data_IF_736286283333
#
_entry.id   IF_736286283333
#
_cell.length_a   1.000
_cell.length_b   1.000
_cell.length_c   1.000
_cell.angle_alpha   90.00
_cell.angle_beta   90.00
_cell.angle_gamma   90.00
#
_symmetry.space_group_name_H-M   'P 1'
#
loop_
_entity.id
_entity.type
_entity.pdbx_description
1 polymer ?
#
# COMPACT_ATOMS: atom_id res chain seq x y z
N UNK A 1 40.91 -64.77 -51.73
CA UNK A 1 41.09 -63.59 -50.58
C UNK A 1 39.50 -62.95 -50.64
N UNK A 2 38.99 -63.24 -49.72
CA UNK A 2 37.69 -62.52 -49.29
C UNK A 2 38.08 -61.42 -48.08
N UNK A 3 37.71 -60.21 -48.87
CA UNK A 3 37.50 -59.21 -47.49
C UNK A 3 36.01 -58.74 -47.46
N UNK A 4 36.07 -58.94 -45.86
CA UNK A 4 34.75 -58.62 -45.40
C UNK A 4 34.80 -57.22 -44.88
N UNK A 5 33.54 -56.60 -45.72
CA UNK A 5 32.79 -55.10 -45.30
C UNK A 5 32.20 -55.46 -43.80
N UNK A 6 32.54 -54.71 -42.91
CA UNK A 6 32.02 -54.29 -41.34
C UNK A 6 31.66 -53.21 -41.65
N UNK A 7 30.07 -53.07 -41.48
CA UNK A 7 29.01 -52.26 -41.53
C UNK A 7 29.19 -51.69 -40.05
N UNK A 8 29.91 -50.07 -39.85
CA UNK A 8 29.42 -49.45 -38.99
C UNK A 8 28.27 -48.99 -38.71
N UNK A 9 27.48 -49.06 -37.45
CA UNK A 9 25.84 -48.67 -37.60
C UNK A 9 26.32 -47.57 -36.50
N UNK A 10 26.34 -46.63 -37.09
CA UNK A 10 25.95 -44.84 -35.93
C UNK A 10 24.20 -45.19 -35.21
N UNK A 11 24.63 -45.38 -33.84
CA UNK A 11 23.48 -45.41 -33.43
C UNK A 11 23.36 -43.84 -32.89
N UNK A 12 22.37 -42.92 -33.56
CA UNK A 12 21.83 -41.65 -33.53
C UNK A 12 20.81 -41.73 -31.82
N UNK A 13 22.02 -41.68 -30.48
CA UNK A 13 21.46 -41.36 -29.28
C UNK A 13 20.40 -39.98 -29.59
N UNK A 14 18.98 -39.30 -30.10
CA UNK A 14 18.51 -38.84 -29.65
C UNK A 14 18.48 -38.42 -28.17
N UNK A 15 19.45 -37.74 -27.93
CA UNK A 15 18.63 -37.22 -26.30
C UNK A 15 17.78 -35.84 -26.35
N UNK A 16 16.47 -36.61 -26.50
CA UNK A 16 14.92 -35.74 -26.14
C UNK A 16 15.25 -35.65 -24.80
N UNK A 17 15.80 -34.15 -24.90
CA UNK A 17 16.18 -33.05 -23.40
C UNK A 17 14.05 -32.91 -22.78
N UNK A 18 14.07 -33.66 -22.14
CA UNK A 18 13.03 -33.67 -21.53
C UNK A 18 12.89 -32.62 -20.73
N UNK A 19 12.58 -31.46 -21.13
CA UNK A 19 12.78 -30.08 -20.12
C UNK A 19 11.40 -30.13 -19.13
N UNK A 20 12.16 -30.63 -18.15
CA UNK A 20 11.58 -30.80 -16.57
C UNK A 20 10.41 -29.64 -16.74
N UNK A 21 9.56 -29.45 -16.81
CA UNK A 21 8.51 -28.37 -16.28
C UNK A 21 8.83 -27.66 -14.87
N UNK A 22 9.64 -26.66 -15.34
CA UNK A 22 10.25 -25.42 -14.36
C UNK A 22 8.84 -25.78 -13.22
N UNK A 23 8.63 -25.74 -12.57
CA UNK A 23 7.95 -25.54 -11.47
C UNK A 23 7.77 -24.19 -11.07
N UNK A 24 6.17 -24.17 -11.71
CA UNK A 24 6.27 -23.08 -11.72
C UNK A 24 5.93 -22.33 -10.32
N UNK A 25 6.66 -21.50 -10.10
CA UNK A 25 7.12 -20.73 -8.28
C UNK A 25 6.26 -20.54 -7.74
N UNK A 26 5.25 -21.58 -7.12
CA UNK A 26 4.17 -20.94 -6.02
C UNK A 26 4.46 -19.46 -5.89
N UNK A 27 3.50 -18.94 -6.32
CA UNK A 27 3.34 -17.42 -5.50
C UNK A 27 3.21 -17.60 -4.47
N UNK A 28 4.39 -16.89 -3.38
CA UNK A 28 4.31 -17.27 -2.10
C UNK A 28 3.76 -15.47 -1.57
N UNK A 29 2.44 -15.56 -1.38
CA UNK A 29 1.60 -14.52 -1.22
C UNK A 29 2.39 -13.65 -0.28
N UNK A 30 2.48 -12.20 0.11
CA UNK A 30 2.70 -11.60 0.87
C UNK A 30 1.61 -11.58 2.21
N UNK A 31 2.06 -12.15 3.55
CA UNK A 31 1.26 -12.81 4.51
C UNK A 31 0.78 -11.56 5.34
N UNK A 32 2.41 -11.12 5.94
CA UNK A 32 2.53 -10.72 6.92
C UNK A 32 3.21 -9.36 7.07
N UNK A 33 2.70 -7.99 6.71
CA UNK A 33 3.28 -6.83 6.62
C UNK A 33 3.00 -5.96 7.23
N UNK A 34 3.83 -4.74 7.22
CA UNK A 34 3.93 -3.77 8.27
C UNK A 34 4.39 -2.92 7.72
N UNK A 35 3.82 -1.03 7.28
CA UNK A 35 4.26 -0.18 6.59
C UNK A 35 5.71 0.83 7.34
N UNK A 36 6.37 0.85 6.51
CA UNK A 36 7.87 1.16 6.97
C UNK A 36 7.70 2.40 5.80
N UNK A 37 8.11 3.94 6.55
CA UNK A 37 8.17 5.03 5.97
C UNK A 37 9.55 5.44 5.30
N UNK A 38 9.87 5.96 4.89
CA UNK A 38 11.57 6.02 3.91
C UNK A 38 12.19 6.96 5.31
N UNK A 39 11.25 7.99 5.38
CA UNK A 39 11.66 8.96 6.34
C UNK A 39 10.86 8.55 7.87
N UNK A 40 11.70 8.55 8.88
CA UNK A 40 10.66 8.87 9.82
C UNK A 40 10.10 9.90 10.15
N UNK A 41 8.50 10.32 10.38
CA UNK A 41 7.81 11.41 10.41
C UNK A 41 7.07 11.86 9.50
N UNK A 42 6.87 11.09 8.05
CA UNK A 42 5.63 11.71 7.66
C UNK A 42 7.10 12.39 6.27
N UNK A 43 6.27 12.91 5.21
CA UNK A 43 6.99 13.37 4.41
C UNK A 43 8.29 14.16 4.79
N UNK A 44 9.23 14.43 3.98
CA UNK A 44 9.99 15.58 3.58
C UNK A 44 10.86 15.87 4.99
N UNK A 45 10.58 16.21 6.14
CA UNK A 45 11.22 16.89 6.97
C UNK A 45 11.93 16.55 8.05
N UNK A 46 12.65 15.55 8.19
CA UNK A 46 13.23 15.48 9.30
C UNK A 46 14.69 15.84 8.89
N UNK A 47 15.22 16.85 9.68
CA UNK A 47 16.25 17.84 9.79
C UNK A 47 17.50 16.99 10.24
N UNK A 48 17.94 15.54 10.44
CA UNK A 48 18.43 14.69 11.00
C UNK A 48 19.30 14.08 9.61
N UNK A 49 20.43 14.02 10.17
CA UNK A 49 21.09 13.36 9.07
C UNK A 49 20.99 12.15 8.60
N UNK A 50 21.12 12.02 7.19
CA UNK A 50 20.98 11.04 6.74
C UNK A 50 21.54 9.54 7.17
N UNK A 51 23.04 9.39 7.52
CA UNK A 51 23.13 8.20 8.17
C UNK A 51 22.54 7.95 9.63
N UNK A 52 21.44 8.75 10.19
CA UNK A 52 21.00 8.62 11.50
C UNK A 52 19.77 8.18 11.02
N UNK A 53 19.00 8.61 9.95
CA UNK A 53 17.87 7.77 9.63
C UNK A 53 17.99 6.85 8.77
N UNK A 54 18.91 6.25 8.38
CA UNK A 54 19.48 4.87 7.83
C UNK A 54 20.11 3.89 8.96
N UNK A 55 20.63 4.48 10.00
CA UNK A 55 21.02 3.77 10.95
C UNK A 55 19.60 3.49 12.10
N UNK A 56 18.26 4.32 12.28
CA UNK A 56 16.80 4.04 12.47
C UNK A 56 16.53 3.51 11.55
N UNK A 57 16.27 3.55 10.14
CA UNK A 57 15.44 2.65 9.63
C UNK A 57 16.08 1.14 9.25
N UNK A 58 17.20 0.81 9.57
CA UNK A 58 17.93 -0.30 9.67
C UNK A 58 17.43 -1.44 11.17
N UNK A 59 17.27 -0.56 11.93
CA UNK A 59 16.55 -1.07 13.44
C UNK A 59 15.66 -1.55 13.38
N UNK A 60 14.64 -0.66 13.07
CA UNK A 60 12.97 -0.50 12.40
C UNK A 60 12.77 -1.95 12.03
N UNK A 61 13.77 -2.21 10.91
CA UNK A 61 13.43 -3.41 9.88
C UNK A 61 13.97 -4.62 10.38
N UNK A 62 14.95 -4.95 11.84
CA UNK A 62 15.49 -5.84 12.33
C UNK A 62 14.25 -6.06 13.29
N UNK A 63 13.77 -5.39 13.87
CA UNK A 63 12.24 -5.06 14.92
C UNK A 63 11.60 -5.88 14.35
N UNK A 64 11.00 -5.58 13.06
CA UNK A 64 10.15 -6.08 12.03
C UNK A 64 10.34 -7.58 11.75
N UNK A 65 11.58 -7.97 11.25
CA UNK A 65 11.70 -9.65 11.11
C UNK A 65 11.66 -10.03 12.96
N UNK A 66 11.87 -9.48 13.23
CA UNK A 66 12.25 -10.38 14.90
C UNK A 66 10.37 -10.43 15.31
N UNK A 67 9.70 -9.72 15.45
CA UNK A 67 8.49 -9.93 15.09
C UNK A 67 7.69 -10.87 14.35
N UNK A 68 8.30 -11.58 13.67
CA UNK A 68 8.02 -12.42 12.44
C UNK A 68 6.96 -11.66 10.94
N UNK A 69 7.13 -10.54 10.78
CA UNK A 69 6.08 -9.85 9.46
C UNK A 69 7.28 -10.67 8.35
N UNK A 70 6.40 -10.81 6.93
CA UNK A 70 7.42 -10.97 6.09
C UNK A 70 7.79 -10.45 5.11
N UNK A 71 7.15 -9.71 5.32
CA UNK A 71 7.24 -8.21 4.21
C UNK A 71 7.16 -6.63 4.67
N UNK A 72 7.56 -5.72 4.10
CA UNK A 72 7.20 -4.31 4.60
C UNK A 72 6.84 -3.83 3.21
N UNK A 73 5.80 -2.90 3.75
CA UNK A 73 4.70 -2.04 2.42
C UNK A 73 5.52 -0.60 2.73
N UNK A 74 6.82 -0.09 2.03
CA UNK A 74 7.74 1.04 2.00
C UNK A 74 7.19 1.73 1.41
N UNK A 75 6.46 2.84 2.05
CA UNK A 75 6.23 4.47 1.88
C UNK A 75 6.74 5.30 1.34
N UNK A 76 7.09 5.21 -0.22
CA UNK A 76 7.93 6.24 -0.72
C UNK A 76 7.02 7.62 -1.13
N UNK A 77 7.27 8.84 -0.85
CA UNK A 77 6.82 9.99 -0.94
C UNK A 77 7.04 10.48 -2.25
N UNK A 78 6.19 11.49 -3.12
CA UNK A 78 6.27 12.10 -4.34
C UNK A 78 6.64 12.83 -4.11
N UNK A 79 6.61 14.03 -3.40
CA UNK A 79 6.92 15.36 -3.01
C UNK A 79 8.16 16.07 -4.10
N UNK A 80 9.20 14.71 -3.41
CA UNK A 80 11.01 15.32 -4.03
C UNK A 80 10.95 15.77 -5.53
N UNK A 81 9.84 14.79 -6.67
CA UNK A 81 9.57 14.72 -7.60
C UNK A 81 8.54 15.92 -8.24
N UNK A 82 8.63 16.73 -7.48
CA UNK A 82 7.45 17.56 -7.86
C UNK A 82 8.20 19.29 -8.41
N UNK A 83 7.65 20.19 -8.76
CA UNK A 83 8.26 21.25 -9.04
C UNK A 83 8.96 22.05 -7.62
N UNK A 84 8.39 21.51 -6.69
CA UNK A 84 9.17 22.16 -4.96
C UNK A 84 10.05 21.12 -4.32
N UNK A 85 10.27 19.89 -5.04
CA UNK A 85 10.99 19.37 -4.61
C UNK A 85 12.58 19.21 -5.69
N UNK A 86 13.67 19.00 -4.48
CA UNK A 86 15.20 19.45 -5.42
C UNK A 86 15.85 18.06 -5.92
N UNK A 87 16.95 18.05 -6.30
CA UNK A 87 17.36 16.54 -6.67
C UNK A 87 18.46 16.41 -5.20
N UNK A 88 18.44 16.96 -4.83
CA UNK A 88 19.35 16.71 -3.10
C UNK A 88 18.09 15.72 -2.77
N UNK A 89 16.66 15.98 -2.53
CA UNK A 89 15.60 15.62 -1.71
C UNK A 89 15.29 14.06 -2.69
N UNK A 90 15.28 14.41 -3.61
CA UNK A 90 15.14 13.17 -4.53
C UNK A 90 16.31 11.71 -4.08
N UNK A 91 17.56 12.50 -4.30
CA UNK A 91 18.91 11.25 -3.67
C UNK A 91 18.53 11.12 -2.69
N UNK A 92 17.92 11.93 -1.69
CA UNK A 92 17.84 11.28 -0.24
C UNK A 92 17.03 10.51 -0.17
N UNK A 93 15.74 10.59 -0.48
CA UNK A 93 15.02 9.69 -0.80
C UNK A 93 15.44 8.35 -1.41
N UNK A 94 15.83 8.11 -2.63
CA UNK A 94 16.38 7.01 -3.14
C UNK A 94 17.18 6.41 -2.64
N UNK A 95 18.20 6.86 -1.89
CA UNK A 95 19.42 6.20 -0.87
C UNK A 95 18.88 5.54 0.36
N UNK A 96 17.68 6.53 1.37
CA UNK A 96 16.98 5.78 2.47
C UNK A 96 16.01 4.71 1.66
N UNK A 97 15.55 4.83 0.33
CA UNK A 97 14.63 3.56 0.09
C UNK A 97 15.08 2.42 -0.80
N UNK A 98 16.70 2.57 -0.85
CA UNK A 98 17.09 1.66 -1.58
C UNK A 98 17.88 0.87 -0.22
N UNK A 99 18.07 1.51 1.06
CA UNK A 99 18.65 1.02 2.07
C UNK A 99 17.73 0.12 2.45
N UNK A 100 16.05 0.15 2.59
CA UNK A 100 15.39 -0.64 3.51
C UNK A 100 15.08 -1.74 2.21
N UNK A 101 14.79 -1.54 1.19
CA UNK A 101 14.59 -2.86 0.10
C UNK A 101 15.68 -3.79 0.10
N UNK A 102 17.15 -3.41 -0.59
CA UNK A 102 18.08 -4.17 0.41
C UNK A 102 18.55 -4.91 0.80
N UNK A 103 18.30 -4.11 2.50
CA UNK A 103 17.88 -5.06 3.79
C UNK A 103 17.06 -6.18 4.01
N UNK A 104 15.37 -5.70 3.44
CA UNK A 104 14.65 -6.83 3.63
C UNK A 104 15.36 -7.88 2.38
N UNK A 105 15.37 -7.46 1.30
CA UNK A 105 15.85 -8.50 0.60
C UNK A 105 16.74 -9.60 1.47
N UNK A 106 17.92 -9.09 2.19
CA UNK A 106 19.13 -9.49 3.05
C UNK A 106 18.35 -10.74 3.69
N UNK A 107 17.37 -10.00 4.53
CA UNK A 107 16.49 -10.98 5.16
C UNK A 107 15.16 -11.76 4.69
N UNK A 108 15.37 -12.35 3.81
CA UNK A 108 14.30 -13.05 2.63
C UNK A 108 12.77 -12.35 2.87
N UNK A 109 12.96 -11.16 3.29
CA UNK A 109 11.58 -10.38 3.03
C UNK A 109 11.11 -9.97 1.96
N UNK A 110 9.86 -9.74 1.59
CA UNK A 110 9.42 -9.42 0.43
C UNK A 110 9.54 -7.75 0.30
N UNK A 111 9.29 -6.85 -0.55
CA UNK A 111 8.90 -5.53 -0.63
C UNK A 111 7.91 -5.29 -1.43
N UNK A 112 6.74 -4.29 -0.43
CA UNK A 112 6.25 -3.82 -1.82
C UNK A 112 6.37 -1.87 -1.40
N UNK A 113 6.23 -1.51 -3.09
CA UNK A 113 7.03 0.36 -2.66
C UNK A 113 5.82 0.66 -3.09
N UNK A 114 5.28 1.69 -2.19
CA UNK A 114 4.12 2.09 -2.57
C UNK A 114 4.57 4.28 -2.63
N UNK A 115 3.81 4.60 -3.95
CA UNK A 115 3.91 5.91 -3.57
C UNK A 115 3.08 6.85 -2.48
N UNK A 116 3.40 7.47 -2.37
CA UNK A 116 2.56 8.48 -1.44
C UNK A 116 2.30 9.84 -1.40
N UNK A 117 0.70 10.38 -2.38
CA UNK A 117 0.70 11.44 -2.71
C UNK A 117 0.25 12.37 -1.71
N UNK A 118 -0.08 11.96 -0.49
CA UNK A 118 -0.63 12.92 0.92
C UNK A 118 0.37 13.87 1.22
N UNK A 119 1.77 14.02 0.13
CA UNK A 119 2.74 14.78 1.05
C UNK A 119 2.24 16.18 -0.42
N UNK A 120 1.00 15.81 -1.28
CA UNK A 120 1.34 16.92 -2.41
C UNK A 120 0.59 18.09 -1.98
N UNK A 121 0.67 18.99 -2.22
CA UNK A 121 -0.78 19.91 -2.27
C UNK A 121 -1.84 19.39 -2.82
N UNK A 122 -3.02 19.48 -2.34
CA UNK A 122 -4.17 19.06 -2.71
C UNK A 122 -4.74 18.97 -3.74
N UNK A 123 -4.44 19.80 -4.72
CA UNK A 123 -4.08 20.43 -6.26
C UNK A 123 -3.38 19.63 -6.71
N UNK A 124 -2.34 19.48 -6.53
CA UNK A 124 -1.18 18.13 -7.41
C UNK A 124 -1.19 17.11 -7.53
N UNK A 125 -2.12 16.81 -6.00
CA UNK A 125 -3.00 15.30 -6.17
C UNK A 125 -4.14 14.70 -6.67
N UNK A 126 -4.91 15.82 -6.68
CA UNK A 126 -6.32 16.07 -7.51
C UNK A 126 -6.06 16.15 -9.31
N UNK A 127 -5.14 17.00 -9.39
CA UNK A 127 -4.60 16.79 -11.17
C UNK A 127 -3.79 15.69 -11.42
N UNK A 128 -3.28 14.47 -10.32
CA UNK A 128 -2.62 13.48 -11.10
C UNK A 128 -3.98 12.64 -11.02
N UNK A 129 -4.77 12.94 -10.25
CA UNK A 129 -5.58 11.65 -9.63
C UNK A 129 -7.12 11.83 -11.09
N UNK A 130 -7.42 13.03 -10.80
CA UNK A 130 -8.89 13.21 -11.34
C UNK A 130 -8.56 13.95 -12.51
N UNK A 131 -7.64 14.86 -13.27
CA UNK A 131 -7.79 14.75 -14.65
C UNK A 131 -6.18 14.65 -15.18
N UNK A 132 -5.48 14.02 -14.76
CA UNK A 132 -4.65 13.24 -15.77
C UNK A 132 -3.35 14.51 -15.79
N UNK A 133 -4.03 16.28 -15.14
CA UNK A 133 -2.38 16.77 -15.17
C UNK A 133 -1.32 16.47 -15.91
N UNK A 134 -0.60 16.84 -16.78
CA UNK A 134 0.33 16.72 -17.51
C UNK A 134 1.80 16.71 -16.30
N UNK A 135 2.02 18.10 -15.74
CA UNK A 135 2.95 17.83 -14.81
C UNK A 135 2.60 17.24 -13.78
N UNK A 136 1.55 16.84 -12.94
CA UNK A 136 1.45 15.93 -12.27
C UNK A 136 1.95 14.08 -12.12
N UNK A 137 1.12 13.94 -13.35
CA UNK A 137 1.16 12.81 -14.24
C UNK A 137 3.04 12.57 -14.43
N UNK A 138 3.85 13.81 -15.36
CA UNK A 138 5.09 13.79 -15.64
C UNK A 138 6.23 13.60 -13.95
N UNK A 139 6.04 14.44 -13.20
CA UNK A 139 6.08 14.39 -11.46
C UNK A 139 6.44 12.43 -11.04
N UNK A 140 5.01 11.64 -10.98
CA UNK A 140 4.73 10.69 -11.16
C UNK A 140 5.73 9.69 -11.52
N UNK A 141 5.75 10.07 -13.05
CA UNK A 141 6.01 9.17 -13.77
C UNK A 141 7.70 8.96 -13.64
N UNK A 142 8.37 10.17 -13.17
CA UNK A 142 9.54 10.55 -12.71
C UNK A 142 10.22 9.81 -11.50
N UNK A 143 9.00 9.87 -10.89
CA UNK A 143 9.02 9.54 -9.28
C UNK A 143 9.45 8.03 -9.37
N UNK A 144 8.72 6.99 -10.17
CA UNK A 144 8.94 5.61 -10.09
C UNK A 144 9.49 5.22 -11.09
N UNK A 145 9.97 5.72 -12.37
CA UNK A 145 11.13 5.65 -13.19
C UNK A 145 12.19 5.54 -12.15
N UNK A 146 13.12 6.64 -11.69
CA UNK A 146 13.87 6.35 -10.09
C UNK A 146 13.62 5.53 -9.27
N UNK A 147 12.35 5.35 -8.59
CA UNK A 147 12.46 4.11 -7.99
C UNK A 147 12.49 2.69 -8.69
N UNK A 148 12.12 2.68 -10.09
CA UNK A 148 12.28 1.41 -10.38
C UNK A 148 13.47 0.70 -10.90
N UNK A 149 14.51 2.25 -10.46
CA UNK A 149 16.17 1.82 -11.27
C UNK A 149 16.89 1.01 -10.20
N UNK A 150 16.50 0.86 -8.79
CA UNK A 150 16.84 1.00 -7.35
C UNK A 150 16.11 -0.72 -7.27
N UNK A 151 15.44 -1.31 -8.05
CA UNK A 151 14.54 -2.46 -7.59
C UNK A 151 15.12 -3.61 -8.99
N UNK A 152 15.20 -4.70 -8.57
CA UNK A 152 15.54 -5.89 -8.87
C UNK A 152 14.38 -6.34 -9.34
N UNK A 153 14.60 -7.18 -10.86
CA UNK A 153 13.47 -7.58 -11.65
C UNK A 153 13.18 -9.10 -10.48
N UNK A 154 12.30 -8.72 -9.83
CA UNK A 154 12.35 -10.29 -8.74
C UNK A 154 10.46 -10.28 -8.54
N UNK A 155 10.13 -11.47 -8.63
CA UNK A 155 8.75 -11.57 -7.78
C UNK A 155 8.78 -11.44 -6.25
N UNK A 156 9.88 -11.14 -5.16
CA UNK A 156 10.03 -10.59 -4.18
C UNK A 156 9.74 -9.44 -4.20
N UNK A 157 9.36 -8.47 -5.04
CA UNK A 157 9.14 -6.64 -4.78
C UNK A 157 7.57 -6.66 -5.48
N UNK A 158 7.35 -5.60 -5.22
CA UNK A 158 5.59 -5.52 -5.60
C UNK A 158 5.70 -3.74 -5.93
N UNK A 159 4.96 -3.34 -6.44
CA UNK A 159 4.74 -2.01 -6.92
C UNK A 159 3.16 -1.71 -6.39
N UNK A 160 3.08 -0.34 -5.85
CA UNK A 160 1.59 -0.45 -5.73
C UNK A 160 1.96 1.47 -6.40
N UNK A 161 1.14 1.58 -7.44
CA UNK A 161 1.21 3.08 -7.96
C UNK A 161 0.81 4.25 -7.10
N UNK A 162 0.06 4.22 -6.20
CA UNK A 162 -0.27 5.42 -5.53
C UNK A 162 -1.39 4.60 -3.91
N UNK A 163 -1.35 5.56 -3.00
CA UNK A 163 -1.58 5.36 -1.92
C UNK A 163 -3.14 5.64 -1.89
N UNK A 164 -3.92 5.07 -1.49
CA UNK A 164 -4.92 5.07 -1.67
C UNK A 164 -5.69 6.74 -2.60
N UNK A 165 -6.36 6.24 -3.82
CA UNK A 165 -5.95 7.34 -4.59
C UNK A 165 -7.22 8.14 -4.08
N UNK A 166 -7.57 9.22 -4.27
CA UNK A 166 -9.15 10.16 -3.86
C UNK A 166 -9.74 10.04 -4.76
N UNK A 167 -11.14 10.01 -4.35
CA UNK A 167 -12.58 10.29 -5.09
C UNK A 167 -12.34 11.52 -6.20
N UNK A 168 -12.98 11.36 -7.22
CA UNK A 168 -13.14 12.37 -8.34
C UNK A 168 -14.60 12.70 -8.67
N UNK A 169 -14.91 14.12 -8.23
CA UNK A 169 -15.75 14.37 -8.76
C UNK A 169 -16.49 14.04 -10.36
N UNK A 170 -15.39 14.11 -11.07
CA UNK A 170 -15.69 13.94 -12.76
C UNK A 170 -15.29 12.39 -13.00
N UNK A 171 -14.96 11.65 -12.45
CA UNK A 171 -15.12 10.09 -12.67
C UNK A 171 -13.92 8.89 -12.51
N UNK A 172 -14.10 7.97 -12.60
CA UNK A 172 -13.69 6.58 -12.15
C UNK A 172 -12.02 6.40 -13.32
N UNK A 173 -12.63 7.42 -14.61
CA UNK A 173 -11.80 6.70 -15.48
C UNK A 173 -10.28 7.34 -15.80
N UNK A 174 -9.93 8.31 -15.25
CA UNK A 174 -8.71 8.96 -15.17
C UNK A 174 -7.92 7.92 -14.55
N UNK A 175 -8.07 7.93 -13.22
CA UNK A 175 -7.27 7.33 -12.31
C UNK A 175 -6.59 5.56 -13.11
N UNK A 176 -8.05 4.89 -13.63
CA UNK A 176 -7.95 3.76 -13.92
C UNK A 176 -6.92 3.53 -15.06
N UNK A 177 -7.24 4.51 -16.51
CA UNK A 177 -6.24 4.84 -17.41
C UNK A 177 -4.86 5.32 -17.27
N UNK A 178 -4.81 6.24 -16.24
CA UNK A 178 -3.34 6.44 -15.56
C UNK A 178 -2.68 5.43 -15.06
N UNK A 179 -3.04 4.43 -14.52
CA UNK A 179 -2.57 3.33 -13.84
C UNK A 179 -2.37 2.29 -14.52
N UNK A 180 -3.28 2.08 -15.35
CA UNK A 180 -2.85 1.11 -16.68
C UNK A 180 -1.59 1.46 -17.59
N UNK A 181 -2.14 3.28 -17.83
CA UNK A 181 -0.59 3.35 -18.67
C UNK A 181 0.98 3.17 -18.01
N UNK A 182 0.75 3.16 -16.59
CA UNK A 182 1.96 3.18 -15.98
C UNK A 182 2.36 1.56 -15.49
N UNK A 183 1.40 0.62 -15.53
CA UNK A 183 1.29 -0.78 -15.59
C UNK A 183 2.60 -1.07 -17.15
N UNK A 184 1.62 -0.52 -18.15
CA UNK A 184 2.43 -0.98 -19.37
C UNK A 184 3.94 -0.48 -19.41
N UNK A 185 4.23 0.54 -19.08
CA UNK A 185 5.30 1.37 -18.78
C UNK A 185 6.63 0.14 -17.62
N UNK A 186 5.84 -0.36 -16.74
CA UNK A 186 6.46 -0.93 -15.92
C UNK A 186 6.42 -2.35 -16.54
N UNK A 187 5.73 -2.75 -17.29
CA UNK A 187 6.19 -4.15 -17.69
C UNK A 187 6.71 -4.25 -18.83
N UNK A 188 7.15 -2.74 -19.76
CA UNK A 188 8.30 -3.11 -20.55
C UNK A 188 9.66 -3.41 -19.93
N UNK A 189 9.82 -2.64 -18.58
CA UNK A 189 10.94 -3.08 -18.20
C UNK A 189 10.93 -3.62 -17.05
N UNK A 190 10.41 -4.34 -16.56
CA UNK A 190 10.00 -5.04 -15.59
C UNK A 190 8.80 -6.23 -15.85
N UNK A 191 9.83 -7.48 -15.54
CA UNK A 191 8.38 -8.51 -15.69
C UNK A 191 8.26 -9.02 -14.80
N UNK A 192 9.05 -9.80 -13.88
CA UNK A 192 8.71 -10.63 -12.96
C UNK A 192 8.09 -10.07 -11.64
N UNK A 193 8.66 -8.41 -11.56
CA UNK A 193 7.93 -7.15 -10.48
C UNK A 193 6.55 -7.16 -10.29
N UNK A 194 5.93 -7.92 -9.09
CA UNK A 194 4.25 -7.37 -8.91
C UNK A 194 3.71 -6.02 -8.94
N UNK A 195 2.49 -5.72 -9.84
CA UNK A 195 2.06 -4.80 -10.17
C UNK A 195 0.85 -4.78 -9.06
N UNK A 196 0.72 -3.75 -8.23
CA UNK A 196 -0.46 -3.95 -7.34
C UNK A 196 -1.23 -2.87 -7.69
N UNK A 197 -2.76 -3.25 -8.55
CA UNK A 197 -3.82 -2.44 -8.98
C UNK A 197 -4.80 -2.46 -7.52
N UNK A 198 -4.90 -0.83 -7.75
CA UNK A 198 -5.71 -0.34 -6.86
C UNK A 198 -6.95 0.77 -7.32
N UNK A 199 -8.21 0.34 -6.76
CA UNK A 199 -9.13 1.29 -7.28
C UNK A 199 -8.71 2.60 -6.45
N UNK A 200 -10.06 3.59 -6.98
CA UNK A 200 -10.36 4.69 -6.06
C UNK A 200 -10.71 4.94 -5.13
N UNK A 201 -11.04 5.86 -4.69
CA UNK A 201 -12.01 5.96 -3.75
C UNK A 201 -10.97 5.70 -2.37
N UNK A 202 -10.00 6.30 -1.85
CA UNK A 202 -9.14 5.56 -0.71
C UNK A 202 -8.71 4.38 -0.77
N UNK A 203 -9.26 3.52 -1.93
CA UNK A 203 -9.23 1.95 -1.92
C UNK A 203 -10.21 1.29 -1.22
N UNK A 204 -10.92 1.81 -1.01
CA UNK A 204 -11.85 1.32 0.35
C UNK A 204 -12.93 -0.05 -0.36
N UNK A 205 -13.15 -1.16 0.65
CA UNK A 205 -13.74 -1.84 0.02
C UNK A 205 -14.83 -1.74 0.63
N UNK A 206 -15.83 -0.74 0.57
CA UNK A 206 -17.35 -0.41 0.79
C UNK A 206 -18.40 -0.37 -0.56
N UNK A 207 -17.55 -0.91 -1.34
CA UNK A 207 -18.75 -1.79 -2.78
C UNK A 207 -18.40 -0.56 -4.00
N UNK A 208 -18.10 0.56 -3.82
CA UNK A 208 -18.19 0.75 -5.21
C UNK A 208 -17.40 1.15 -5.79
N UNK A 209 -16.06 1.17 -5.16
CA UNK A 209 -14.79 1.50 -6.01
C UNK A 209 -14.01 -0.10 -6.37
N UNK A 210 -13.90 -0.90 -5.47
CA UNK A 210 -13.23 -1.82 -5.65
C UNK A 210 -13.81 -2.52 -6.88
N UNK A 211 -15.22 -2.70 -6.42
CA UNK A 211 -16.23 -3.13 -7.62
C UNK A 211 -16.26 -2.57 -8.80
N UNK A 212 -16.04 -1.56 -8.86
CA UNK A 212 -16.22 -0.42 -10.41
C UNK A 212 -14.55 -0.99 -10.62
N UNK A 213 -13.51 -1.11 -10.51
CA UNK A 213 -12.03 -1.35 -10.96
C UNK A 213 -12.84 -2.34 -12.32
N UNK A 214 -12.47 -2.38 -13.51
CA UNK A 214 -12.17 -3.34 -14.35
C UNK A 214 -11.22 -4.04 -14.23
N UNK A 215 -10.38 -5.38 -13.80
CA UNK A 215 -9.88 -6.40 -13.71
C UNK A 215 -9.26 -6.77 -15.32
N UNK A 216 -10.20 -6.57 -15.84
CA UNK A 216 -9.85 -7.04 -17.62
C UNK A 216 -8.02 -7.10 -18.25
N UNK A 217 -7.89 -5.80 -18.36
CA UNK A 217 -6.37 -5.89 -18.60
C UNK A 217 -5.23 -6.07 -18.10
N UNK A 218 -5.55 -6.66 -16.82
CA UNK A 218 -4.54 -7.37 -16.30
C UNK A 218 -4.68 -8.76 -15.70
N UNK A 219 -5.67 -9.36 -16.12
CA UNK A 219 -6.50 -10.49 -15.68
C UNK A 219 -5.20 -11.91 -16.30
N UNK A 220 -4.50 -11.70 -17.38
CA UNK A 220 -3.80 -12.60 -18.06
C UNK A 220 -2.03 -12.33 -17.53
N UNK A 221 -2.08 -11.14 -16.82
CA UNK A 221 -0.72 -11.15 -16.61
C UNK A 221 -0.74 -11.99 -14.86
N UNK A 222 -0.03 -12.83 -14.44
CA UNK A 222 0.58 -13.40 -13.10
C UNK A 222 1.25 -12.79 -12.02
N UNK A 223 1.66 -12.07 -12.36
CA UNK A 223 2.42 -10.68 -11.56
C UNK A 223 1.97 -9.64 -11.49
N UNK A 224 0.25 -9.86 -11.61
CA UNK A 224 -0.74 -8.28 -10.89
C UNK A 224 -1.13 -9.07 -9.40
N UNK A 225 -1.30 -8.61 -8.48
CA UNK A 225 -1.83 -8.21 -7.32
C UNK A 225 -2.78 -7.31 -7.53
N UNK A 226 -4.35 -7.45 -6.58
CA UNK A 226 -5.31 -6.27 -6.24
C UNK A 226 -5.53 -6.11 -4.88
N UNK A 227 -5.41 -5.27 -4.55
CA UNK A 227 -4.91 -4.14 -2.82
C UNK A 227 -6.10 -3.90 -2.57
N UNK A 228 -7.01 -3.17 -1.55
CA UNK A 228 -7.58 -2.83 -1.30
C UNK A 228 -7.12 -2.08 0.36
N UNK A 229 -8.12 -1.29 1.06
CA UNK A 229 -7.87 -0.65 2.40
C UNK A 229 -9.29 -1.32 3.17
N UNK A 230 -8.76 -1.40 4.88
CA UNK A 230 -9.98 -1.37 5.51
C UNK A 230 -10.21 -1.05 6.94
N UNK A 231 -10.51 -0.28 7.10
CA UNK A 231 -9.98 0.78 8.24
C UNK A 231 -11.54 0.23 9.59
N UNK A 232 -13.00 -0.45 8.82
CA UNK A 232 -14.36 -0.80 8.90
C UNK A 232 -13.80 -1.47 10.20
N UNK A 233 -14.30 -1.03 11.71
CA UNK A 233 -15.51 0.32 11.88
C UNK A 233 -14.46 1.08 12.59
N UNK A 234 -14.58 2.83 11.65
CA UNK A 234 -13.58 3.46 12.20
C UNK A 234 -13.69 3.55 13.88
N UNK A 235 -14.56 3.93 14.49
CA UNK A 235 -14.28 3.86 15.57
C UNK A 235 -13.52 3.17 16.69
N UNK A 236 -13.17 2.08 16.12
CA UNK A 236 -11.97 1.16 16.25
C UNK A 236 -11.06 1.21 15.85
N UNK A 237 -10.42 1.53 15.10
CA UNK A 237 -9.06 1.54 13.90
C UNK A 237 -8.85 3.08 14.39
N UNK A 238 -9.69 4.20 14.66
CA UNK A 238 -9.09 5.42 14.60
C UNK A 238 -8.99 5.93 15.85
N UNK A 239 -9.28 5.45 16.97
CA UNK A 239 -8.88 5.52 18.20
C UNK A 239 -7.31 6.16 18.38
N UNK A 240 -7.77 7.33 19.21
CA UNK A 240 -6.81 8.15 19.67
C UNK A 240 -5.99 9.51 18.16
N UNK A 241 -6.88 9.07 16.94
CA UNK A 241 -6.19 9.89 15.91
C UNK A 241 -6.70 11.10 15.70
N UNK A 242 -5.82 12.66 16.13
CA UNK A 242 -6.29 13.10 15.90
C UNK A 242 -6.33 14.33 14.73
N UNK A 243 -6.05 13.58 13.30
CA UNK A 243 -6.40 14.15 12.13
C UNK A 243 -7.70 13.11 11.68
N UNK A 244 -8.00 12.73 11.86
CA UNK A 244 -9.15 11.58 11.63
C UNK A 244 -10.81 12.62 12.11
N UNK A 245 -11.69 12.88 11.00
CA UNK A 245 -13.21 12.99 11.34
C UNK A 245 -13.27 14.46 12.29
N UNK A 246 -12.26 15.42 11.72
CA UNK A 246 -12.20 16.81 12.42
C UNK A 246 -11.66 16.28 13.63
N UNK A 247 -10.82 15.10 14.14
CA UNK A 247 -10.23 15.10 15.33
C UNK A 247 -10.60 14.66 16.61
N UNK A 248 -11.85 14.83 16.23
CA UNK A 248 -12.98 13.80 17.91
C UNK A 248 -12.53 12.58 18.38
N UNK A 249 -11.84 11.56 17.39
CA UNK A 249 -11.31 10.71 17.88
C UNK A 249 -10.12 10.99 18.25
N UNK A 250 -9.27 11.74 18.86
CA UNK A 250 -8.17 11.96 19.59
C UNK A 250 -8.92 11.80 21.25
N UNK A 251 -9.87 11.91 21.12
CA UNK A 251 -10.32 11.30 22.73
C UNK A 251 -11.30 9.93 22.84
N UNK A 252 -11.26 9.33 21.64
CA UNK A 252 -11.61 8.00 21.84
C UNK A 252 -10.50 7.20 21.32
N UNK A 253 -10.83 6.27 23.08
CA UNK A 253 -9.54 5.04 23.44
C UNK A 253 -10.60 4.03 24.57
N UNK A 254 -10.00 3.09 24.00
CA UNK A 254 -10.39 1.89 25.17
C UNK A 254 -11.48 1.29 24.60
N UNK A 255 -11.90 1.14 23.25
CA UNK A 255 -13.16 0.14 22.86
C UNK A 255 -11.93 -0.84 22.06
N UNK A 256 -12.61 -2.05 22.99
CA UNK A 256 -12.11 -3.39 22.23
C UNK A 256 -12.59 -3.93 21.58
N UNK A 257 -12.15 -4.97 20.46
CA UNK A 257 -12.48 -5.78 19.44
C UNK A 257 -12.77 -7.39 19.68
N UNK A 258 -13.53 -7.66 19.58
CA UNK A 258 -14.81 -7.66 19.12
C UNK A 258 -15.66 -6.76 19.72
N UNK A 259 -16.82 -6.06 19.41
CA UNK A 259 -17.62 -4.95 20.14
C UNK A 259 -18.04 -5.95 21.62
N UNK A 260 -17.29 -5.04 22.79
CA UNK A 260 -17.92 -5.04 24.36
C UNK A 260 -18.70 -3.99 24.47
N UNK A 261 -19.62 -4.28 25.67
CA UNK A 261 -21.02 -3.21 25.59
C UNK A 261 -20.24 -2.12 26.82
N UNK A 262 -19.23 -3.05 27.52
CA UNK A 262 -19.07 -2.12 29.16
C UNK A 262 -18.16 -1.23 28.31
N UNK A 263 -17.22 -2.19 27.76
CA UNK A 263 -15.78 -1.24 27.68
C UNK A 263 -16.61 0.16 26.14
N UNK A 264 -17.27 -0.57 25.28
CA UNK A 264 -18.18 0.69 24.50
C UNK A 264 -18.47 1.92 25.48
N UNK A 265 -19.88 1.82 26.14
CA UNK A 265 -19.98 2.48 27.09
C UNK A 265 -18.70 3.36 28.07
N UNK A 266 -17.92 2.46 28.37
CA UNK A 266 -16.60 3.31 29.45
C UNK A 266 -15.60 4.29 28.62
N UNK A 267 -15.71 3.73 27.25
CA UNK A 267 -15.15 4.78 26.35
C UNK A 267 -15.54 5.51 25.88
N UNK A 268 -17.04 6.09 25.43
CA UNK A 268 -17.66 6.61 25.25
C UNK A 268 -17.66 7.78 26.82
N UNK A 269 -18.26 7.02 27.96
CA UNK A 269 -18.08 8.34 28.69
C UNK A 269 -16.85 9.36 29.03
N UNK A 270 -15.46 8.24 29.24
CA UNK A 270 -14.17 8.80 29.22
C UNK A 270 -14.23 10.11 27.46
N UNK A 271 -14.56 9.65 26.89
CA UNK A 271 -14.37 10.80 25.51
C UNK A 271 -15.11 12.02 25.99
N UNK A 272 -16.57 11.59 26.18
CA UNK A 272 -17.05 12.76 26.48
C UNK A 272 -16.78 13.92 27.65
N UNK A 273 -16.24 13.18 28.66
CA UNK A 273 -15.73 13.85 30.05
C UNK A 273 -14.11 14.86 29.49
N UNK A 274 -13.42 14.01 28.07
CA UNK A 274 -12.54 14.92 28.01
C UNK A 274 -13.04 16.18 26.88
N UNK A 275 -13.70 15.80 26.04
CA UNK A 275 -14.46 16.66 24.77
C UNK A 275 -15.03 18.00 25.86
N UNK A 276 -15.31 17.97 27.30
CA UNK A 276 -16.07 18.77 27.78
C UNK A 276 -14.95 19.70 28.18
N UNK A 277 -13.77 18.96 28.72
CA UNK A 277 -12.49 19.55 29.59
C UNK A 277 -11.57 20.07 28.62
N UNK A 278 -11.93 20.16 27.31
CA UNK A 278 -10.88 20.89 26.49
C UNK A 278 -10.94 21.91 25.91
N UNK A 279 -10.51 23.23 26.88
CA UNK A 279 -10.62 24.68 26.81
C UNK A 279 -10.40 25.14 25.16
N UNK A 280 -10.01 24.39 24.16
CA UNK A 280 -9.82 24.90 23.39
C UNK A 280 -10.85 24.55 22.02
N UNK A 281 -11.95 24.06 22.40
CA UNK A 281 -13.30 23.73 21.99
C UNK A 281 -14.07 24.60 22.21
N UNK A 282 -14.60 25.58 21.08
CA UNK A 282 -16.15 26.19 21.37
C UNK A 282 -17.22 25.17 22.07
N UNK A 283 -18.48 26.15 22.25
CA UNK A 283 -19.12 24.82 22.71
C UNK A 283 -19.84 24.34 21.09
N UNK A 284 -19.41 25.05 20.25
CA UNK A 284 -20.63 24.49 19.24
C UNK A 284 -19.64 23.13 18.83
N UNK A 285 -18.52 23.50 18.67
CA UNK A 285 -18.34 22.25 18.51
C UNK A 285 -17.83 20.95 19.68
N UNK A 286 -17.67 21.31 20.63
CA UNK A 286 -18.20 20.23 22.17
C UNK A 286 -18.98 19.76 22.01
N UNK A 287 -20.49 20.24 21.53
CA UNK A 287 -21.97 20.00 21.08
C UNK A 287 -21.54 18.58 19.75
N UNK A 288 -21.28 19.24 18.94
CA UNK A 288 -20.87 18.52 17.56
C UNK A 288 -19.78 17.39 18.11
N UNK A 289 -19.35 17.47 18.57
CA UNK A 289 -18.24 16.12 19.38
C UNK A 289 -18.83 15.16 20.06
N UNK A 290 -19.37 15.69 20.74
CA UNK A 290 -20.43 14.28 22.02
C UNK A 290 -21.27 14.08 21.17
N UNK A 291 -22.20 14.67 20.48
CA UNK A 291 -23.09 13.83 19.48
C UNK A 291 -22.92 12.58 18.42
N UNK A 292 -21.20 13.33 17.58
CA UNK A 292 -20.77 12.68 16.87
C UNK A 292 -20.13 10.95 17.15
N UNK A 293 -19.76 11.28 18.07
CA UNK A 293 -18.78 10.36 19.18
C UNK A 293 -20.25 9.19 19.41
N UNK A 294 -21.17 9.61 20.11
CA UNK A 294 -22.42 8.89 20.50
C UNK A 294 -22.83 7.90 19.54
N UNK A 295 -23.08 8.67 18.58
CA UNK A 295 -23.62 8.24 17.18
C UNK A 295 -22.78 6.45 16.77
N UNK A 296 -21.23 7.41 16.79
CA UNK A 296 -20.29 6.15 16.10
C UNK A 296 -19.83 5.00 17.11
N UNK A 297 -20.41 5.54 18.26
CA UNK A 297 -20.41 3.52 19.25
C UNK A 297 -21.46 3.64 18.99
N UNK A 298 -22.62 3.83 18.88
CA UNK A 298 -24.01 3.16 18.54
C UNK A 298 -23.33 2.16 17.34
N UNK A 299 -23.06 3.07 16.35
CA UNK A 299 -22.82 2.47 14.94
C UNK A 299 -21.57 0.76 15.12
N UNK A 300 -20.53 1.41 16.27
CA UNK A 300 -19.60 0.38 16.39
C UNK A 300 -20.46 -0.74 17.59
N UNK A 301 -21.58 -0.78 17.53
CA UNK A 301 -22.21 -2.25 17.90
C UNK A 301 -22.67 -3.26 17.19
N UNK A 302 -22.80 -2.22 16.50
CA UNK A 302 -23.14 -3.18 14.97
C UNK A 302 -22.34 -3.58 13.96
N UNK A 303 -20.61 -2.52 13.76
CA UNK A 303 -19.91 -2.53 12.43
C UNK A 303 -19.07 -3.64 13.55
N UNK A 304 -18.38 -3.63 14.87
CA UNK A 304 -17.87 -3.79 15.51
C UNK A 304 -18.13 -5.49 15.76
N UNK A 305 -18.24 -6.52 15.06
CA UNK A 305 -18.54 -7.83 15.29
C UNK A 305 -17.66 -8.73 14.13
N UNK A 306 -17.35 -9.66 14.38
CA UNK A 306 -16.06 -10.84 13.25
C UNK A 306 -17.70 -10.96 12.07
N UNK A 307 -18.57 -11.21 12.25
CA UNK A 307 -20.18 -11.09 11.29
C UNK A 307 -20.11 -10.30 10.43
N UNK A 308 -20.00 -8.65 11.32
CA UNK A 308 -19.76 -7.85 10.07
C UNK A 308 -18.30 -7.70 8.83
N UNK A 309 -17.42 -8.15 9.31
CA UNK A 309 -15.90 -7.76 9.28
C UNK A 309 -16.06 -9.52 8.12
N UNK A 310 -16.41 -10.26 8.13
CA UNK A 310 -16.44 -11.34 7.75
C UNK A 310 -17.54 -11.05 5.79
N UNK A 311 -18.59 -10.21 6.42
CA UNK A 311 -19.28 -9.99 5.33
C UNK A 311 -18.70 -8.81 4.37
N UNK A 312 -18.14 -7.41 5.14
CA UNK A 312 -17.35 -6.76 4.04
C UNK A 312 -16.53 -7.91 3.02
N UNK A 313 -15.62 -8.52 3.53
CA UNK A 313 -14.82 -9.95 3.06
C UNK A 313 -15.12 -10.75 2.04
N UNK A 314 -16.40 -11.02 2.22
CA UNK A 314 -17.14 -11.64 1.09
C UNK A 314 -17.63 -11.00 0.15
N UNK A 315 -17.78 -9.83 0.07
CA UNK A 315 -17.90 -8.48 -1.29
C UNK A 315 -16.38 -8.78 -1.69
N UNK A 316 -15.38 -8.80 -1.61
CA UNK A 316 -13.84 -8.66 -2.04
C UNK A 316 -14.15 -10.27 -2.94
N UNK A 317 -14.22 -11.27 -1.64
CA UNK A 317 -14.33 -12.55 -2.35
C UNK A 317 -15.11 -12.71 -3.71
N UNK A 318 -16.40 -12.09 -3.64
CA UNK A 318 -17.75 -12.33 -5.01
C UNK A 318 -17.00 -11.59 -5.92
N UNK A 319 -16.02 -10.35 -5.91
CA UNK A 319 -15.85 -9.81 -7.33
C UNK A 319 -14.31 -10.27 -7.94
N UNK A 320 -13.67 -11.27 -6.82
CA UNK A 320 -12.63 -11.97 -7.03
C UNK A 320 -13.03 -13.14 -8.30
#
# INVERSE_FOLDING_TARGET
MRLCCAALKASLLAATLLATPTRAETFIPFHNGVNLSVAPGGANSSSEPLAVQQATNGRRLGEVVDIGFDFVRLRVALAPWTDTGSSVDQQKALTLANGIIQKALVYGMRVDVVMMAGSLPTTTASGLICTADPSAVAAWTSGWRAVLGLLPDTFHVAFEPLNEPPDCPQGIDVWDDTQLSLYHQIRALRRAVKFVVYGHHWGDNTGTDFTSLDPTPYLRDPNVLFTFHYYDPFAFTGQGLSWLLDGRYRYLTGLAWPYDATDAQSALQNALALVEQDPNLTPGQRATFQSELATDIANYATSGTTSYLMAQFAKVQSWA
#
